data_IF_896221853932
#
_entry.id   IF_896221853932
#
_cell.length_a   1.000
_cell.length_b   1.000
_cell.length_c   1.000
_cell.angle_alpha   90.00
_cell.angle_beta   90.00
_cell.angle_gamma   90.00
#
_symmetry.space_group_name_H-M   'P 1'
#
loop_
_entity.id
_entity.type
_entity.pdbx_description
1 polymer ?
#
# COMPACT_ATOMS: atom_id res chain seq x y z
N UNK A 1 -14.95 0.21 15.37
CA UNK A 1 -14.35 -0.19 14.02
C UNK A 1 -13.45 -0.95 14.25
N UNK A 2 -13.98 -2.09 13.49
CA UNK A 2 -13.27 -3.39 13.19
C UNK A 2 -11.92 -3.33 12.28
N UNK A 3 -11.06 -3.18 13.00
CA UNK A 3 -9.14 -3.06 12.41
C UNK A 3 -9.40 -4.77 12.23
N UNK A 4 -8.89 -5.11 10.40
CA UNK A 4 -8.28 -6.34 10.03
C UNK A 4 -7.52 -7.24 10.87
N UNK A 5 -7.67 -8.62 10.58
CA UNK A 5 -6.81 -9.43 11.38
C UNK A 5 -5.49 -8.82 10.81
N UNK A 6 -4.30 -9.33 11.78
CA UNK A 6 -3.24 -8.94 10.92
C UNK A 6 -2.76 -10.26 10.18
N UNK A 7 -2.95 -11.03 10.05
CA UNK A 7 -2.83 -12.11 8.80
C UNK A 7 -3.52 -11.51 7.71
N UNK A 8 -4.56 -10.66 7.31
CA UNK A 8 -5.01 -10.01 6.39
C UNK A 8 -4.41 -9.04 5.77
N UNK A 9 -4.28 -8.41 6.48
CA UNK A 9 -2.68 -6.55 6.27
C UNK A 9 -1.77 -7.70 6.09
N UNK A 10 -1.39 -8.64 6.00
CA UNK A 10 0.07 -9.26 5.65
C UNK A 10 -0.17 -9.73 4.01
N UNK A 11 -1.02 -10.30 4.05
CA UNK A 11 -1.49 -10.70 2.81
C UNK A 11 -1.65 -9.72 1.91
N UNK A 12 -2.69 -8.43 2.17
CA UNK A 12 -2.89 -7.43 1.16
C UNK A 12 -1.52 -6.52 1.07
N UNK A 13 -0.37 -6.24 1.97
CA UNK A 13 0.75 -5.67 1.74
C UNK A 13 1.56 -6.56 1.15
N UNK A 14 1.74 -7.62 1.24
CA UNK A 14 2.14 -8.54 0.11
C UNK A 14 2.00 -8.36 -1.19
N UNK A 15 0.63 -8.73 -1.58
CA UNK A 15 -0.02 -8.07 -2.72
C UNK A 15 0.38 -6.83 -3.58
N UNK A 16 0.36 -6.18 -2.70
CA UNK A 16 0.59 -4.64 -2.85
C UNK A 16 2.00 -4.25 -2.83
N UNK A 17 2.94 -5.08 -2.70
CA UNK A 17 4.64 -4.55 -2.46
C UNK A 17 5.29 -4.94 -3.49
N UNK A 18 4.39 -5.66 -4.50
CA UNK A 18 5.40 -5.80 -6.10
C UNK A 18 5.74 -4.76 -6.59
N UNK A 19 7.31 -5.09 -7.08
CA UNK A 19 7.56 -3.79 -7.67
C UNK A 19 6.94 -2.91 -8.94
N UNK A 20 6.96 -4.01 -9.61
CA UNK A 20 6.19 -3.92 -10.79
C UNK A 20 4.55 -3.28 -11.12
N UNK A 21 4.00 -3.60 -9.95
CA UNK A 21 2.54 -3.21 -9.91
C UNK A 21 2.77 -1.86 -9.14
N UNK A 22 3.54 -1.55 -8.13
CA UNK A 22 3.86 0.17 -7.77
C UNK A 22 4.17 0.99 -9.28
N UNK A 23 5.27 0.48 -9.71
CA UNK A 23 5.56 1.20 -10.78
C UNK A 23 4.92 1.45 -11.96
N UNK A 24 3.75 0.25 -12.21
CA UNK A 24 2.40 0.02 -13.13
C UNK A 24 1.25 1.36 -12.45
N UNK A 25 0.96 0.96 -11.21
CA UNK A 25 -0.11 2.18 -10.61
C UNK A 25 0.62 3.27 -10.72
N UNK A 26 1.33 3.99 -9.92
CA UNK A 26 1.96 5.04 -10.23
C UNK A 26 2.46 5.81 -11.41
N UNK A 27 2.83 4.83 -12.48
CA UNK A 27 3.01 5.54 -13.68
C UNK A 27 1.94 5.92 -14.73
N UNK A 28 0.28 5.24 -14.07
CA UNK A 28 -0.70 5.08 -14.37
C UNK A 28 -1.17 6.77 -14.02
N UNK A 29 -0.76 6.72 -12.63
CA UNK A 29 -1.36 8.41 -11.98
C UNK A 29 -1.00 9.22 -12.26
N UNK A 30 0.71 9.32 -12.68
CA UNK A 30 1.36 10.58 -12.78
C UNK A 30 1.74 10.99 -14.47
N UNK A 31 1.37 9.97 -15.21
CA UNK A 31 1.32 10.63 -16.85
C UNK A 31 0.24 10.26 -17.48
N UNK A 32 -1.08 9.48 -16.78
CA UNK A 32 -2.41 9.01 -17.19
C UNK A 32 -2.01 7.36 -18.16
N UNK A 33 -3.33 7.79 -18.63
CA UNK A 33 -3.38 6.55 -19.30
C UNK A 33 -2.42 6.00 -20.25
N UNK A 34 -2.13 4.47 -20.02
CA UNK A 34 -0.85 3.47 -20.78
C UNK A 34 -1.59 2.68 -22.20
N UNK A 35 -1.05 3.08 -23.45
CA UNK A 35 -1.17 2.42 -24.19
C UNK A 35 -0.58 1.05 -24.52
N UNK A 36 -1.12 -0.27 -24.24
CA UNK A 36 -1.11 -1.41 -24.40
C UNK A 36 0.41 -1.34 -25.30
N UNK A 37 0.52 -1.00 -26.34
CA UNK A 37 2.09 -0.90 -27.03
C UNK A 37 3.23 -0.12 -26.45
N UNK A 38 2.73 0.77 -25.44
CA UNK A 38 3.84 1.40 -24.97
C UNK A 38 4.71 0.76 -23.64
N UNK A 39 4.14 0.01 -23.29
CA UNK A 39 5.02 -1.20 -22.08
C UNK A 39 5.75 -1.24 -21.62
N UNK A 40 6.11 -1.71 -22.88
CA UNK A 40 7.72 -2.13 -22.63
C UNK A 40 8.77 -1.10 -22.43
N UNK A 41 7.76 -0.13 -23.52
CA UNK A 41 8.83 1.42 -23.56
C UNK A 41 8.98 1.95 -22.18
N UNK A 42 7.91 2.11 -21.70
CA UNK A 42 7.83 3.00 -20.19
C UNK A 42 8.18 1.95 -19.43
N UNK A 43 8.34 0.96 -19.40
CA UNK A 43 9.05 0.15 -17.98
C UNK A 43 10.58 -0.65 -18.26
N UNK A 44 11.37 -0.22 -19.32
CA UNK A 44 12.34 -0.82 -19.56
C UNK A 44 13.01 -1.90 -18.34
N UNK A 45 12.90 -1.60 -17.16
CA UNK A 45 13.74 -2.14 -16.05
C UNK A 45 12.84 -3.56 -15.97
N UNK A 46 11.80 -4.01 -16.63
CA UNK A 46 10.67 -5.09 -15.97
C UNK A 46 11.02 -5.84 -17.43
N UNK A 47 11.06 -7.14 -17.15
CA UNK A 47 10.59 -8.07 -18.11
C UNK A 47 9.19 -8.16 -18.64
N UNK A 48 8.63 -8.73 -19.85
CA UNK A 48 7.38 -8.64 -20.08
C UNK A 48 6.84 -9.38 -19.62
N UNK A 49 7.19 -10.31 -18.81
CA UNK A 49 6.24 -11.45 -18.11
C UNK A 49 6.20 -10.73 -16.45
N UNK A 50 6.94 -9.89 -15.96
CA UNK A 50 6.76 -8.77 -14.96
C UNK A 50 5.92 -7.98 -14.97
N UNK A 51 5.73 -6.98 -15.98
CA UNK A 51 4.68 -6.23 -16.81
C UNK A 51 3.38 -7.02 -16.80
N UNK A 52 3.09 -7.94 -17.75
CA UNK A 52 2.09 -9.29 -17.73
C UNK A 52 1.33 -9.41 -16.17
N UNK A 53 2.51 -10.18 -15.54
CA UNK A 53 1.64 -10.46 -14.04
C UNK A 53 1.41 -9.35 -13.40
N UNK A 54 2.44 -8.42 -13.20
CA UNK A 54 1.50 -6.90 -12.40
C UNK A 54 0.19 -6.22 -13.48
N UNK A 55 0.21 -6.70 -14.78
CA UNK A 55 -1.48 -5.92 -15.31
C UNK A 55 -2.24 -7.03 -14.57
N UNK A 56 -2.10 -8.27 -14.87
CA UNK A 56 -3.31 -9.21 -14.48
C UNK A 56 -3.71 -9.07 -13.02
N UNK A 57 -2.57 -8.92 -11.83
CA UNK A 57 -2.76 -8.68 -10.61
C UNK A 57 -3.39 -7.20 -10.28
N UNK A 58 -3.23 -6.31 -11.43
CA UNK A 58 -3.73 -5.11 -10.89
C UNK A 58 -5.02 -5.34 -11.51
N UNK A 59 -5.71 -5.86 -12.20
CA UNK A 59 -7.04 -6.28 -13.11
C UNK A 59 -7.77 -6.81 -11.59
N UNK A 60 -7.33 -7.90 -11.29
CA UNK A 60 -8.01 -8.99 -10.42
C UNK A 60 -8.24 -8.20 -9.25
N UNK A 61 -7.26 -7.46 -8.70
CA UNK A 61 -7.02 -6.16 -7.56
C UNK A 61 -8.46 -5.28 -7.75
N UNK A 62 -8.74 -5.07 -9.72
CA UNK A 62 -9.99 -3.92 -9.53
C UNK A 62 -9.36 -2.75 -9.45
N UNK A 63 -7.93 -2.50 -9.45
CA UNK A 63 -6.82 -1.29 -9.57
C UNK A 63 -7.17 -0.45 -11.02
N UNK A 64 -7.05 -1.14 -12.17
CA UNK A 64 -7.28 -0.55 -13.57
C UNK A 64 -8.23 -1.19 -14.20
N UNK A 65 -8.32 -0.13 -15.45
CA UNK A 65 -9.58 -0.80 -16.51
C UNK A 65 -9.22 -0.73 -18.11
N UNK A 66 -9.59 -1.52 -18.73
CA UNK A 66 -9.44 -0.37 -19.77
C UNK A 66 -10.33 0.44 -20.76
N UNK A 67 -9.70 1.35 -21.01
CA UNK A 67 -10.51 2.65 -21.54
C UNK A 67 -10.58 1.74 -23.02
N UNK A 68 -11.94 3.09 -23.34
CA UNK A 68 -12.60 3.22 -24.70
C UNK A 68 -11.32 3.51 -25.65
N UNK A 69 -10.82 2.95 -26.80
CA UNK A 69 -9.50 3.32 -27.45
C UNK A 69 -8.51 2.74 -26.84
N UNK A 70 -8.16 1.53 -25.92
CA UNK A 70 -7.42 0.89 -25.28
C UNK A 70 -6.25 0.80 -24.73
N UNK A 71 -6.38 2.23 -23.83
CA UNK A 71 -4.86 2.28 -23.07
C UNK A 71 -5.82 1.34 -21.68
N UNK A 72 -4.93 1.29 -21.13
CA UNK A 72 -5.36 1.07 -19.42
C UNK A 72 -5.35 2.49 -18.35
N UNK A 73 -6.34 2.05 -17.43
CA UNK A 73 -6.48 3.64 -16.72
C UNK A 73 -6.71 3.39 -14.91
N UNK A 74 -6.44 3.95 -14.45
CA UNK A 74 -6.96 3.46 -13.09
C UNK A 74 -8.40 3.72 -12.82
N UNK A 75 -8.58 2.64 -11.95
CA UNK A 75 -10.24 2.65 -11.00
C UNK A 75 -10.08 4.01 -10.16
N UNK A 76 -11.42 3.99 -9.50
CA UNK A 76 -10.97 4.59 -8.33
C UNK A 76 -10.26 4.06 -7.18
N UNK A 77 -10.14 2.62 -7.10
CA UNK A 77 -9.76 1.87 -5.96
C UNK A 77 -7.98 1.83 -6.42
N UNK A 78 -7.73 2.32 -7.70
CA UNK A 78 -6.45 2.60 -7.77
C UNK A 78 -5.94 3.71 -7.99
N UNK A 79 -6.56 4.36 -7.73
CA UNK A 79 -6.25 5.85 -7.68
C UNK A 79 -5.94 6.54 -6.32
N UNK A 80 -6.73 5.65 -5.06
CA UNK A 80 -6.83 5.67 -3.74
C UNK A 80 -5.41 5.07 -3.50
N UNK A 81 -5.21 3.87 -3.59
CA UNK A 81 -3.89 2.63 -3.89
C UNK A 81 -2.73 3.75 -4.43
N UNK A 82 -2.67 4.63 -5.22
CA UNK A 82 -1.50 5.83 -5.51
C UNK A 82 -1.58 6.68 -4.51
N UNK A 83 -2.45 6.76 -3.99
CA UNK A 83 -2.34 7.76 -2.61
C UNK A 83 -1.55 7.35 -1.70
N UNK A 84 -1.53 6.15 -1.51
CA UNK A 84 -1.30 5.14 -0.54
C UNK A 84 -0.18 4.52 -0.37
N UNK A 85 0.55 4.55 -1.72
CA UNK A 85 2.13 4.70 -2.47
C UNK A 85 2.53 5.99 -2.24
N UNK A 86 2.30 6.95 -2.55
CA UNK A 86 2.76 8.31 -2.77
C UNK A 86 2.97 9.00 -0.86
N UNK A 87 2.24 8.24 -0.36
CA UNK A 87 2.14 8.94 1.63
C UNK A 87 3.07 7.96 2.27
N UNK A 88 2.78 6.77 1.74
CA UNK A 88 3.99 5.52 2.05
C UNK A 88 5.72 6.15 1.99
N UNK A 89 5.89 6.47 0.88
CA UNK A 89 7.17 6.66 0.01
C UNK A 89 7.52 8.26 0.64
N UNK A 90 6.45 9.57 1.27
CA UNK A 90 6.94 10.40 1.55
C UNK A 90 7.18 10.35 2.61
N UNK A 91 6.47 9.78 3.68
CA UNK A 91 6.83 9.30 5.42
C UNK A 91 8.79 8.86 4.98
N UNK A 92 8.89 8.16 4.24
CA UNK A 92 9.84 7.15 4.47
C UNK A 92 11.44 7.73 3.69
N UNK A 93 10.60 8.56 3.12
CA UNK A 93 11.80 9.88 2.94
C UNK A 93 12.26 11.10 3.88
N UNK A 94 11.10 11.70 4.42
CA UNK A 94 10.98 12.51 5.85
C UNK A 94 11.99 11.63 6.49
N UNK A 95 11.96 10.21 7.16
CA UNK A 95 12.37 9.58 8.17
C UNK A 95 13.77 8.84 7.41
N UNK A 96 14.72 9.28 6.36
CA UNK A 96 15.20 8.44 5.64
C UNK A 96 15.30 6.69 5.65
N UNK A 97 14.04 6.67 5.65
CA UNK A 97 14.02 4.94 6.03
C UNK A 97 13.41 4.25 4.54
N UNK A 98 14.08 2.99 4.59
CA UNK A 98 15.07 2.59 5.12
C UNK A 98 16.42 2.52 5.18
N UNK A 99 17.25 3.54 4.28
CA UNK A 99 18.16 4.20 3.96
C UNK A 99 18.25 5.45 3.05
N UNK A 100 18.97 6.27 2.76
CA UNK A 100 18.97 7.53 2.22
C UNK A 100 19.08 7.12 0.49
N UNK A 101 19.97 5.76 0.32
CA UNK A 101 19.70 6.02 -1.07
C UNK A 101 18.58 4.67 -1.86
N UNK A 102 17.54 4.12 -0.62
CA UNK A 102 15.69 3.50 -1.75
C UNK A 102 15.72 4.41 -2.92
N UNK A 103 14.93 3.50 -3.79
CA UNK A 103 14.04 3.93 -4.91
C UNK A 103 12.94 3.99 -4.54
N UNK A 104 12.05 4.70 -5.14
CA UNK A 104 11.10 5.00 -4.85
C UNK A 104 9.81 3.56 -4.40
N UNK A 105 9.45 2.61 -4.63
CA UNK A 105 9.71 1.02 -4.79
C UNK A 105 9.88 0.57 -3.60
N UNK A 106 11.07 0.64 -3.08
CA UNK A 106 12.06 0.13 -2.36
C UNK A 106 11.52 0.92 -0.82
N UNK A 107 11.30 1.89 -0.83
CA UNK A 107 10.61 2.83 0.60
C UNK A 107 9.44 2.52 0.82
N UNK A 108 8.19 2.52 -0.20
CA UNK A 108 6.90 1.62 -0.18
C UNK A 108 7.09 0.51 0.43
N UNK A 109 7.85 -0.60 0.07
CA UNK A 109 7.71 -1.89 0.38
C UNK A 109 8.55 -1.70 2.18
N UNK A 110 9.31 -1.14 2.36
CA UNK A 110 9.95 -1.30 3.52
C UNK A 110 9.11 -1.04 4.68
N UNK A 111 8.40 0.81 3.83
CA UNK A 111 7.40 1.06 5.10
C UNK A 111 6.53 0.01 5.28
N UNK A 112 6.03 -0.66 4.46
CA UNK A 112 4.35 -1.87 4.52
C UNK A 112 5.18 -2.88 5.07
N UNK A 113 6.44 -3.44 5.06
CA UNK A 113 6.84 -4.34 6.14
C UNK A 113 7.00 -3.91 7.44
N UNK A 114 7.17 -2.68 8.02
CA UNK A 114 7.07 -2.30 9.37
C UNK A 114 5.77 -1.84 10.13
N UNK A 115 4.92 -1.50 8.86
CA UNK A 115 3.63 -1.17 9.60
C UNK A 115 2.61 -2.72 9.50
N UNK A 116 3.30 -3.85 9.13
CA UNK A 116 3.14 -5.24 9.41
C UNK A 116 4.00 -5.70 10.42
N UNK A 117 5.26 -4.88 10.97
CA UNK A 117 5.31 -5.49 12.59
C UNK A 117 5.11 -5.80 13.66
N UNK A 118 4.44 -6.78 14.24
CA UNK A 118 3.78 -7.06 15.64
C UNK A 118 3.84 -5.50 16.72
N UNK A 119 4.91 -5.34 16.71
CA UNK A 119 4.69 -3.84 17.67
C UNK A 119 4.14 -2.48 16.89
N UNK A 120 4.52 -2.39 15.88
CA UNK A 120 4.28 -1.23 15.19
C UNK A 120 2.30 -1.34 14.82
N UNK A 121 2.56 -2.61 14.77
CA UNK A 121 0.81 -2.70 14.51
C UNK A 121 0.02 -2.64 15.78
N UNK A 122 0.52 -3.18 17.24
CA UNK A 122 -0.22 -2.64 18.32
C UNK A 122 -0.04 -1.87 18.73
N UNK A 123 0.82 -0.56 18.80
CA UNK A 123 0.72 0.87 18.95
C UNK A 123 0.01 1.27 18.00
N UNK A 124 0.21 1.12 16.59
CA UNK A 124 -1.36 1.77 15.43
C UNK A 124 -2.66 0.94 15.79
N UNK A 125 -2.56 0.17 16.89
CA UNK A 125 -3.95 -0.17 16.98
C UNK A 125 -4.34 -0.18 18.21
N UNK A 126 -3.62 0.18 19.17
CA UNK A 126 -3.85 1.16 20.52
C UNK A 126 -4.64 2.21 20.44
N UNK A 127 -5.80 1.59 21.55
CA UNK A 127 -6.64 2.82 21.57
C UNK A 127 -5.85 3.79 22.35
N UNK A 128 -6.28 5.28 22.32
CA UNK A 128 -5.22 6.38 22.93
C UNK A 128 -6.26 6.24 24.88
N UNK A 129 -5.43 5.48 25.34
CA UNK A 129 -5.28 5.13 26.82
C UNK A 129 -5.57 7.21 27.21
N UNK A 130 -6.65 7.67 28.14
CA UNK A 130 -6.29 8.69 28.62
C UNK A 130 -5.05 8.94 29.14
N UNK A 131 -4.09 10.01 29.25
CA UNK A 131 -2.73 10.18 29.89
C UNK A 131 -3.33 10.36 31.25
N UNK A 132 -3.26 8.98 32.10
CA UNK A 132 -3.11 9.45 33.31
C UNK A 132 -1.16 10.32 33.89
N UNK A 133 -1.45 11.37 34.04
CA UNK A 133 -0.25 12.11 34.55
C UNK A 133 0.43 11.31 35.36
N UNK A 134 1.39 10.57 35.42
CA UNK A 134 1.86 9.80 36.87
C UNK A 134 3.15 9.78 36.21
N UNK A 135 4.14 10.14 37.28
CA UNK A 135 5.34 10.02 36.49
C UNK A 135 6.25 8.51 36.58
N UNK A 136 6.36 8.01 35.20
CA UNK A 136 6.87 6.81 35.27
C UNK A 136 7.12 6.53 33.88
N UNK A 137 8.68 6.60 33.94
CA UNK A 137 9.86 6.17 32.55
C UNK A 137 9.53 5.99 31.63
N UNK A 138 11.05 6.91 30.27
CA UNK A 138 10.66 6.93 29.10
C UNK A 138 10.97 6.04 28.28
N UNK A 139 10.16 4.52 28.50
CA UNK A 139 10.37 3.64 27.46
C UNK A 139 9.16 2.50 26.69
N UNK A 140 8.67 3.83 26.21
CA UNK A 140 7.74 3.47 25.22
C UNK A 140 8.21 4.45 24.30
N UNK A 141 9.04 3.24 23.31
CA UNK A 141 9.51 3.19 21.84
C UNK A 141 8.48 4.00 21.28
N UNK A 142 8.22 5.03 21.23
CA UNK A 142 7.35 5.96 19.97
C UNK A 142 7.29 4.78 18.83
N UNK A 143 5.93 4.43 18.31
CA UNK A 143 5.91 4.20 17.03
C UNK A 143 6.50 5.38 15.94
N UNK A 144 7.14 4.96 15.04
CA UNK A 144 8.01 6.23 14.53
C UNK A 144 7.05 7.41 13.85
N UNK A 145 7.23 8.61 14.57
CA UNK A 145 6.78 9.72 14.34
C UNK A 145 6.00 9.52 13.09
N UNK A 146 4.56 9.74 12.91
CA UNK A 146 3.94 9.84 11.30
C UNK A 146 3.44 8.60 11.01
N UNK A 147 3.65 7.20 11.27
CA UNK A 147 3.14 6.34 10.49
C UNK A 147 1.83 5.74 10.82
N UNK A 148 1.08 6.99 11.54
CA UNK A 148 -0.20 6.86 11.39
C UNK A 148 -1.37 7.27 10.38
N UNK A 149 -0.05 8.09 9.39
CA UNK A 149 -0.71 8.85 7.87
C UNK A 149 -1.05 7.73 7.26
N UNK A 150 0.47 6.87 6.67
CA UNK A 150 0.16 5.68 6.24
C UNK A 150 -0.70 5.03 6.39
N UNK A 151 -0.86 4.04 7.75
CA UNK A 151 -1.73 3.50 7.97
C UNK A 151 -3.03 3.52 8.04
N UNK A 152 -3.58 4.59 8.35
CA UNK A 152 -4.56 4.94 8.08
C UNK A 152 -5.49 4.72 6.69
N UNK A 153 -4.45 5.83 5.33
CA UNK A 153 -5.12 5.45 3.74
C UNK A 153 -5.26 3.85 3.56
N UNK A 154 -3.54 3.24 4.29
CA UNK A 154 -4.01 1.48 3.87
C UNK A 154 -5.06 1.32 4.33
N UNK A 155 -5.66 1.43 5.58
CA UNK A 155 -6.77 0.76 6.35
C UNK A 155 -8.34 1.06 5.59
N UNK A 156 -7.99 2.38 5.08
CA UNK A 156 -9.08 2.83 4.24
C UNK A 156 -9.43 2.35 3.30
N UNK A 157 -8.83 2.01 2.64
CA UNK A 157 -7.96 1.30 1.24
C UNK A 157 -8.52 0.20 1.24
N UNK A 158 -8.17 -0.93 2.13
CA UNK A 158 -8.77 -2.09 2.56
C UNK A 158 -9.58 -2.60 2.63
N UNK A 159 -10.81 -1.36 3.61
CA UNK A 159 -12.12 -1.43 3.86
C UNK A 159 -13.14 -1.08 2.46
N UNK A 160 -12.37 -0.02 1.17
CA UNK A 160 -12.98 0.18 0.67
C UNK A 160 -12.86 -0.74 -0.22
N UNK A 161 -11.81 -2.00 -0.30
CA UNK A 161 -11.56 -2.98 -0.80
C UNK A 161 -11.25 -4.69 -0.76
N UNK A 162 -12.78 -4.35 -0.11
CA UNK A 162 -12.67 -6.11 0.61
C UNK A 162 -12.75 -7.43 0.35
N UNK A 163 -12.77 -7.56 -1.61
CA UNK A 163 -12.78 -8.41 -2.31
C UNK A 163 -11.17 -8.67 -2.80
N UNK A 164 -10.95 -7.42 -2.92
CA UNK A 164 -9.37 -7.50 -3.05
C UNK A 164 -8.39 -7.77 -2.01
N UNK A 165 -8.95 -7.86 -0.55
CA UNK A 165 -8.04 -8.08 0.70
C UNK A 165 -8.47 -9.56 1.35
N UNK A 166 -9.85 -10.15 0.44
CA UNK A 166 -10.27 -11.42 1.49
C UNK A 166 -10.60 -11.37 2.05
N UNK A 167 -11.40 -9.96 2.75
CA UNK A 167 -11.90 -9.44 3.63
C UNK A 167 -13.46 -10.30 4.04
N UNK A 168 -14.01 -10.74 2.36
CA UNK A 168 -15.27 -10.60 2.35
C UNK A 168 -15.91 -12.32 2.44
N UNK A 169 -14.95 -12.95 2.86
CA UNK A 169 -14.68 -14.51 3.13
C UNK A 169 -15.41 -14.99 4.80
N UNK A 170 -15.02 -14.27 5.79
CA UNK A 170 -15.65 -14.02 6.96
C UNK A 170 -16.76 -14.07 7.70
N UNK A 171 -17.61 -12.92 7.08
CA UNK A 171 -18.95 -12.78 7.72
C UNK A 171 -20.11 -12.88 7.28
N UNK A 172 -19.98 -14.12 6.41
CA UNK A 172 -21.47 -14.76 5.95
C UNK A 172 -21.75 -15.98 6.29
N UNK A 173 -20.42 -16.66 7.10
CA UNK A 173 -20.90 -17.64 8.37
C UNK A 173 -20.84 -17.99 9.49
N UNK A 174 -21.97 -16.66 9.75
CA UNK A 174 -22.26 -16.93 11.03
C UNK A 174 -23.75 -16.83 11.34
#
# INVERSE_FOLDING_TARGET
MNTPPLTDIRRAVTALSEPALIRLITEIDDNGPIPPRSMGRIFPDFTPQQIRHATEQAHALGLIHTRLGGGLGLTESGVLLAEVYDVTARWARRHAYPAPTGDFAGRIRHTFALLTEPRVHAALTAEPFPRRTGAGTPESEAVEPGLAGPWRLLMQWMRANPAATGFAAGELAA
#
